data_IF_350885082547
#
_entry.id   IF_350885082547
#
_cell.length_a   1.000
_cell.length_b   1.000
_cell.length_c   1.000
_cell.angle_alpha   90.00
_cell.angle_beta   90.00
_cell.angle_gamma   90.00
#
_symmetry.space_group_name_H-M   'P 1'
#
loop_
_entity.id
_entity.type
_entity.pdbx_description
1 polymer ?
#
# COMPACT_ATOMS: atom_id res chain seq x y z
N UNK A 1 -8.69 0.70 -37.41
CA UNK A 1 -8.83 -0.37 -35.95
C UNK A 1 -8.49 0.47 -34.48
N UNK A 2 -9.02 0.98 -33.79
CA UNK A 2 -9.04 1.22 -32.50
C UNK A 2 -9.03 0.31 -31.22
N UNK A 3 -7.83 -0.65 -30.96
CA UNK A 3 -7.71 -1.03 -30.06
C UNK A 3 -8.37 -0.35 -28.50
N UNK A 4 -9.63 -1.11 -28.47
CA UNK A 4 -9.89 -0.39 -27.06
C UNK A 4 -9.24 -0.77 -25.87
N UNK A 5 -8.44 0.15 -25.53
CA UNK A 5 -7.86 0.31 -24.16
C UNK A 5 -8.61 -0.61 -23.54
N UNK A 6 -9.05 -1.37 -23.15
CA UNK A 6 -10.08 -2.30 -21.58
C UNK A 6 -9.20 -1.08 -20.85
N UNK A 7 -10.06 -0.69 -20.10
CA UNK A 7 -9.38 -0.13 -18.77
C UNK A 7 -8.96 -1.35 -17.55
N UNK A 8 -8.14 -1.40 -17.58
CA UNK A 8 -7.52 -2.01 -16.15
C UNK A 8 -8.24 -2.24 -15.04
N UNK A 9 -9.45 -3.40 -14.65
CA UNK A 9 -9.86 -3.39 -13.21
C UNK A 9 -9.16 -3.19 -12.55
N UNK A 10 -8.93 -1.88 -11.55
CA UNK A 10 -8.37 -1.52 -10.71
C UNK A 10 -8.95 -2.13 -9.46
N UNK A 11 -9.10 -3.16 -8.25
CA UNK A 11 -9.87 -3.07 -7.18
C UNK A 11 -10.07 -1.70 -6.42
N UNK A 12 -11.23 -1.46 -6.04
CA UNK A 12 -11.07 -0.66 -4.44
C UNK A 12 -9.91 -1.07 -3.96
N UNK A 13 -9.78 0.23 -3.73
CA UNK A 13 -8.46 0.15 -2.43
C UNK A 13 -6.86 0.07 -3.37
N UNK A 14 -6.65 0.31 -4.19
CA UNK A 14 -5.40 0.55 -4.83
C UNK A 14 -4.87 1.73 -3.84
N UNK A 15 -3.17 1.34 -3.50
CA UNK A 15 -2.33 2.53 -2.71
C UNK A 15 -2.12 3.68 -4.15
N UNK A 16 -1.74 4.69 -3.47
CA UNK A 16 -1.48 5.89 -4.79
C UNK A 16 -0.24 6.13 -4.13
N UNK A 17 0.47 6.73 -5.37
CA UNK A 17 2.32 7.17 -5.31
C UNK A 17 2.16 8.13 -6.03
N UNK A 18 3.06 9.19 -5.92
CA UNK A 18 3.36 9.99 -6.38
C UNK A 18 4.31 9.48 -7.92
N UNK A 19 4.08 10.07 -9.06
CA UNK A 19 5.25 9.90 -9.97
C UNK A 19 6.32 11.18 -10.33
N UNK A 20 7.58 10.88 -10.58
CA UNK A 20 8.77 12.18 -10.65
C UNK A 20 7.90 13.49 -10.78
N UNK A 21 6.88 13.57 -11.70
CA UNK A 21 6.44 14.99 -11.80
C UNK A 21 5.15 15.12 -11.39
N UNK A 22 5.08 14.45 -9.92
CA UNK A 22 4.15 15.06 -8.80
C UNK A 22 2.45 14.45 -9.03
N UNK A 23 2.54 13.91 -10.05
CA UNK A 23 1.03 13.39 -10.83
C UNK A 23 0.78 12.39 -9.58
N UNK A 24 -0.44 12.52 -8.85
CA UNK A 24 -1.02 10.87 -8.53
C UNK A 24 -1.56 9.82 -8.91
N UNK A 25 -0.77 8.80 -9.19
CA UNK A 25 -1.24 7.78 -9.79
C UNK A 25 -1.44 6.60 -8.77
N UNK A 26 -2.19 5.37 -9.55
CA UNK A 26 -2.58 4.17 -8.41
C UNK A 26 -1.42 2.83 -8.55
N UNK A 27 -1.03 2.86 -7.81
CA UNK A 27 0.13 1.83 -7.37
C UNK A 27 0.09 -0.04 -7.43
N UNK A 28 0.42 -0.28 -8.47
CA UNK A 28 0.13 -2.03 -9.17
C UNK A 28 0.97 -2.61 -7.38
N UNK A 29 -0.07 -3.49 -6.89
CA UNK A 29 0.54 -4.17 -5.75
C UNK A 29 1.04 -5.72 -6.41
N UNK A 30 2.32 -5.72 -6.25
CA UNK A 30 2.71 -7.08 -7.08
C UNK A 30 2.39 -8.13 -5.53
N UNK A 31 2.88 -7.89 -4.54
CA UNK A 31 1.94 -9.04 -3.55
C UNK A 31 0.48 -9.67 -3.84
N UNK A 32 -0.42 -8.85 -4.39
CA UNK A 32 -1.66 -9.22 -4.66
C UNK A 32 -1.38 -9.78 -5.82
N UNK A 33 -0.94 -9.77 -7.15
CA UNK A 33 -0.40 -10.26 -8.44
C UNK A 33 -0.09 -11.70 -8.35
N UNK A 34 0.68 -11.99 -7.18
CA UNK A 34 1.68 -12.84 -6.70
C UNK A 34 0.50 -13.72 -6.29
N UNK A 35 -0.28 -13.32 -5.39
CA UNK A 35 -1.37 -14.14 -4.87
C UNK A 35 -2.29 -14.73 -5.67
N UNK A 36 -2.94 -13.50 -6.49
CA UNK A 36 -3.39 -14.17 -7.98
C UNK A 36 -3.38 -15.02 -9.27
N UNK A 37 -1.91 -15.13 -9.12
CA UNK A 37 -0.75 -15.95 -9.88
C UNK A 37 -1.05 -15.07 -11.04
N UNK A 38 -1.41 -13.86 -11.32
CA UNK A 38 -1.29 -13.03 -12.62
C UNK A 38 0.10 -12.66 -13.28
N UNK A 39 0.69 -13.63 -13.70
CA UNK A 39 2.27 -13.16 -14.59
C UNK A 39 2.29 -12.47 -15.59
N UNK A 40 1.15 -12.17 -16.22
CA UNK A 40 0.45 -11.35 -17.26
C UNK A 40 1.34 -9.83 -17.52
N UNK A 41 1.61 -9.31 -16.47
CA UNK A 41 1.69 -7.96 -16.55
C UNK A 41 3.44 -8.03 -16.22
N UNK A 42 3.68 -9.06 -15.03
CA UNK A 42 5.22 -8.69 -14.54
C UNK A 42 5.79 -10.52 -14.42
N UNK A 43 6.89 -10.48 -15.30
CA UNK A 43 7.80 -11.48 -15.09
C UNK A 43 7.66 -12.53 -13.96
N UNK A 44 7.47 -13.69 -13.72
CA UNK A 44 7.16 -14.82 -12.29
C UNK A 44 8.48 -14.74 -11.51
N UNK A 45 9.66 -14.17 -12.19
CA UNK A 45 10.83 -13.96 -11.54
C UNK A 45 11.05 -12.81 -10.80
N UNK A 46 10.82 -12.01 -11.85
CA UNK A 46 10.81 -10.55 -11.09
C UNK A 46 9.80 -10.23 -9.90
N UNK A 47 8.64 -10.86 -10.20
CA UNK A 47 7.21 -10.51 -9.36
C UNK A 47 7.69 -11.21 -8.17
N UNK A 48 8.29 -12.56 -8.04
CA UNK A 48 8.67 -13.34 -6.83
C UNK A 48 10.33 -12.66 -6.22
N UNK A 49 10.77 -11.54 -6.67
CA UNK A 49 12.33 -11.19 -6.16
C UNK A 49 11.37 -9.72 -5.57
N UNK A 50 10.59 -9.39 -6.50
CA UNK A 50 9.79 -7.53 -5.83
C UNK A 50 8.92 -8.38 -4.36
N UNK A 51 8.38 -9.33 -4.37
CA UNK A 51 7.50 -10.12 -2.96
C UNK A 51 8.26 -10.14 -1.74
N UNK A 52 9.59 -10.66 -2.19
CA UNK A 52 10.31 -10.70 -1.16
C UNK A 52 11.25 -9.82 -0.46
N UNK A 53 11.64 -8.67 -0.87
CA UNK A 53 12.27 -7.41 -1.18
C UNK A 53 11.91 -6.89 0.25
N UNK A 54 13.16 -6.47 1.24
CA UNK A 54 12.50 -6.30 2.81
C UNK A 54 11.74 -5.30 2.89
N UNK A 55 10.88 -5.20 3.59
CA UNK A 55 10.06 -4.64 3.80
C UNK A 55 8.64 -3.94 2.75
N UNK A 56 9.15 -5.16 1.53
CA UNK A 56 7.37 -5.69 0.89
C UNK A 56 6.30 -6.25 1.72
N UNK A 57 7.43 -7.55 2.09
CA UNK A 57 6.40 -8.71 2.63
C UNK A 57 6.25 -8.20 3.92
N UNK A 58 5.09 -8.30 4.21
CA UNK A 58 4.85 -8.12 5.63
C UNK A 58 5.47 -9.55 6.78
N UNK A 59 6.03 -8.10 7.20
CA UNK A 59 7.24 -8.74 8.76
C UNK A 59 6.23 -9.54 9.92
N UNK A 60 6.62 -11.01 10.10
CA UNK A 60 5.84 -11.79 11.42
C UNK A 60 5.60 -10.35 12.66
N UNK A 61 6.69 -9.08 13.03
CA UNK A 61 6.14 -7.97 13.88
C UNK A 61 4.76 -7.47 13.79
N UNK A 62 4.86 -7.07 12.00
CA UNK A 62 3.71 -6.51 11.56
C UNK A 62 2.13 -7.50 11.78
N UNK A 63 2.55 -8.64 11.18
CA UNK A 63 1.09 -9.43 11.94
C UNK A 63 0.77 -9.56 13.36
N UNK A 64 1.99 -9.58 13.71
CA UNK A 64 1.10 -10.19 15.21
C UNK A 64 1.01 -8.38 16.06
N UNK A 65 1.19 -7.38 15.48
CA UNK A 65 0.35 -5.88 15.49
C UNK A 65 -0.73 -5.84 15.14
N UNK A 66 -1.17 -6.67 14.23
CA UNK A 66 -2.41 -6.47 13.37
C UNK A 66 -3.45 -7.38 14.37
N UNK A 67 -2.82 -8.38 14.37
CA UNK A 67 -4.08 -9.36 15.42
C UNK A 67 -3.88 -8.57 16.60
N UNK A 68 -2.88 -8.26 17.50
CA UNK A 68 -2.90 -7.49 18.56
C UNK A 68 -3.82 -6.44 18.37
N UNK A 69 -3.86 -5.18 17.75
CA UNK A 69 -4.86 -4.09 17.53
C UNK A 69 -5.93 -5.12 16.98
N UNK A 70 -6.72 -5.79 16.63
CA UNK A 70 -7.76 -6.47 16.41
C UNK A 70 -8.22 -6.80 18.04
N UNK A 71 -7.71 -8.10 18.05
CA UNK A 71 -7.99 -8.70 19.58
C UNK A 71 -8.15 -7.38 20.78
N UNK A 72 -7.55 -6.49 20.54
CA UNK A 72 -7.73 -5.23 21.72
C UNK A 72 -8.73 -4.49 21.10
N UNK A 73 -9.13 -4.30 20.01
CA UNK A 73 -10.32 -3.17 19.75
C UNK A 73 -11.25 -4.18 20.42
N UNK A 74 -11.28 -6.04 20.26
CA UNK A 74 -12.60 -7.20 20.44
C UNK A 74 -12.72 -6.67 21.68
N UNK A 75 -11.47 -6.70 22.60
CA UNK A 75 -11.67 -6.73 24.20
C UNK A 75 -12.33 -5.67 24.50
N UNK A 76 -11.65 -4.06 24.07
CA UNK A 76 -12.68 -3.09 24.26
C UNK A 76 -13.89 -2.85 23.96
N UNK A 77 -14.83 -3.29 22.46
CA UNK A 77 -15.63 -3.51 22.40
C UNK A 77 -16.59 -4.57 23.38
N UNK A 78 -16.31 -5.37 23.87
CA UNK A 78 -16.04 -6.31 24.84
C UNK A 78 -16.50 -5.94 26.26
N UNK A 79 -15.63 -4.58 26.60
CA UNK A 79 -15.98 -4.35 28.03
C UNK A 79 -16.77 -3.22 27.98
N UNK A 80 -16.90 -2.61 26.50
CA UNK A 80 -18.08 -1.81 26.51
C UNK A 80 -19.15 -1.90 26.98
N UNK A 81 -19.55 -3.26 25.89
CA UNK A 81 -20.97 -3.89 26.06
C UNK A 81 -21.30 -4.55 27.48
N UNK A 82 -20.25 -4.83 28.08
CA UNK A 82 -20.80 -5.03 29.33
C UNK A 82 -21.05 -4.22 30.44
N UNK A 83 -20.34 -2.78 30.23
CA UNK A 83 -20.32 -1.69 31.00
C UNK A 83 -22.29 -0.84 30.84
N UNK A 84 -22.58 -1.35 29.56
CA UNK A 84 -23.47 -0.95 28.78
C UNK A 84 -24.82 -1.79 29.54
N UNK A 85 -24.72 -2.94 29.90
CA UNK A 85 -25.88 -4.42 30.40
C UNK A 85 -25.67 -3.68 31.82
N UNK A 86 -24.68 -3.32 32.82
CA UNK A 86 -24.48 -3.42 34.25
C UNK A 86 -25.14 -2.03 33.76
N UNK A 87 -25.56 -1.33 33.22
CA UNK A 87 -26.20 -0.02 33.77
C UNK A 87 -25.29 1.30 34.08
N UNK A 88 -23.65 0.76 34.23
CA UNK A 88 -22.38 1.85 35.05
C UNK A 88 -22.52 3.35 33.57
N UNK A 89 -22.99 3.26 32.85
CA UNK A 89 -22.86 4.43 32.20
C UNK A 89 -23.41 5.30 32.25
N UNK A 90 -25.16 5.03 33.01
CA UNK A 90 -26.47 5.87 32.64
C UNK A 90 -25.19 7.07 34.06
N UNK A 91 -24.16 7.02 34.55
CA UNK A 91 -23.93 7.70 36.01
C UNK A 91 -22.25 8.38 35.73
N UNK A 92 -22.20 7.68 34.13
CA UNK A 92 -20.30 7.73 33.96
C UNK A 92 -20.25 9.66 33.19
N UNK A 93 -19.22 10.07 34.05
CA UNK A 93 -19.13 11.49 33.45
C UNK A 93 -18.68 11.17 31.90
N UNK A 94 -18.64 12.17 31.01
CA UNK A 94 -18.65 12.28 29.59
C UNK A 94 -16.30 12.40 29.68
N UNK A 95 -16.41 12.29 30.63
CA UNK A 95 -14.65 12.59 30.06
C UNK A 95 -14.08 10.79 30.39
N UNK A 96 -14.61 10.10 30.37
CA UNK A 96 -14.78 8.64 30.40
C UNK A 96 -14.97 7.99 29.22
N UNK A 97 -15.71 8.71 28.65
CA UNK A 97 -16.25 7.89 27.09
C UNK A 97 -15.31 8.59 26.39
N UNK A 98 -14.53 9.62 25.99
CA UNK A 98 -13.64 10.28 25.08
C UNK A 98 -12.93 9.04 25.08
N UNK A 99 -11.94 9.00 26.39
CA UNK A 99 -11.10 7.80 26.24
C UNK A 99 -10.82 6.37 25.63
N UNK A 100 -12.12 5.76 25.91
CA UNK A 100 -12.66 4.75 24.88
C UNK A 100 -12.60 5.19 23.29
N UNK A 101 -13.09 6.01 22.91
CA UNK A 101 -12.67 6.40 21.51
C UNK A 101 -11.52 6.90 21.28
N UNK A 102 -11.11 7.11 21.63
CA UNK A 102 -9.09 7.31 21.44
C UNK A 102 -8.90 5.77 21.37
N UNK A 103 -8.74 5.03 22.43
CA UNK A 103 -8.68 3.69 22.18
C UNK A 103 -8.72 2.89 21.39
N UNK A 104 -9.97 2.56 21.00
CA UNK A 104 -10.60 2.48 19.50
C UNK A 104 -9.94 2.88 18.62
N UNK A 105 -9.97 4.25 18.27
CA UNK A 105 -9.02 4.93 16.75
C UNK A 105 -7.61 3.98 17.04
N UNK A 106 -6.78 4.27 17.82
CA UNK A 106 -5.34 3.68 17.75
C UNK A 106 -4.87 2.56 17.25
N UNK A 107 -5.45 1.31 16.78
CA UNK A 107 -5.44 0.30 16.19
C UNK A 107 -5.32 0.74 14.59
N UNK A 108 -6.61 1.88 14.11
CA UNK A 108 -6.88 1.99 13.08
C UNK A 108 -5.83 2.67 12.12
N UNK A 109 -5.72 4.08 13.47
CA UNK A 109 -4.32 4.55 12.93
C UNK A 109 -2.94 4.03 12.91
N UNK A 110 -2.73 2.76 14.01
CA UNK A 110 -1.49 2.34 13.36
C UNK A 110 -1.81 1.36 12.19
N UNK A 111 -2.44 0.71 11.61
CA UNK A 111 -2.91 -0.03 10.45
C UNK A 111 -3.06 1.16 9.40
N UNK A 112 -3.27 1.98 9.26
CA UNK A 112 -3.30 3.43 8.46
C UNK A 112 -1.96 3.42 7.94
N UNK A 113 -0.90 4.24 9.12
CA UNK A 113 0.71 4.11 8.95
C UNK A 113 1.10 3.37 8.79
N UNK A 114 0.84 1.81 9.13
CA UNK A 114 1.69 0.89 8.24
C UNK A 114 1.34 0.60 6.82
N UNK A 115 0.14 0.62 6.42
CA UNK A 115 -0.17 1.14 4.95
C UNK A 115 0.23 1.93 4.49
N UNK A 116 0.17 3.05 4.63
CA UNK A 116 0.82 4.43 3.71
C UNK A 116 2.49 3.95 3.99
N UNK A 117 3.50 3.60 4.42
CA UNK A 117 4.58 3.08 4.80
C UNK A 117 5.11 2.12 3.85
N UNK A 118 4.19 1.25 3.52
CA UNK A 118 4.34 0.03 2.65
C UNK A 118 4.17 0.25 1.50
N UNK A 119 3.75 0.64 1.18
CA UNK A 119 3.26 1.66 -0.47
C UNK A 119 4.22 2.03 -1.11
N UNK A 120 4.84 3.27 0.12
CA UNK A 120 6.21 3.74 -0.68
C UNK A 120 7.22 2.69 -0.91
N UNK A 121 7.50 1.83 0.45
CA UNK A 121 8.60 0.59 -0.13
C UNK A 121 8.00 0.10 -1.32
N UNK A 122 7.15 -0.59 -1.38
CA UNK A 122 6.26 -1.22 -2.44
C UNK A 122 6.95 -0.56 -4.24
N UNK A 123 7.14 0.60 -4.28
CA UNK A 123 7.38 1.74 -5.54
C UNK A 123 8.76 1.51 -5.28
N UNK A 124 9.30 2.05 -4.20
CA UNK A 124 11.00 1.99 -4.62
C UNK A 124 11.46 0.19 -4.87
N UNK A 125 10.62 -0.64 -4.30
CA UNK A 125 11.11 -2.07 -4.81
C UNK A 125 10.88 -1.84 -6.26
N UNK A 126 9.56 -1.61 -6.78
CA UNK A 126 9.49 -1.97 -8.07
C UNK A 126 10.49 -1.18 -8.86
N UNK A 127 10.48 0.15 -8.55
CA UNK A 127 11.57 1.03 -9.47
C UNK A 127 13.48 0.47 -9.23
N UNK A 128 13.58 -0.49 -8.37
CA UNK A 128 14.66 -1.15 -8.07
C UNK A 128 15.29 -2.08 -9.29
N UNK A 129 13.78 -2.46 -9.39
CA UNK A 129 13.85 -3.73 -10.60
C UNK A 129 13.70 -3.07 -11.65
N UNK A 130 13.58 -2.03 -11.70
CA UNK A 130 13.21 -0.91 -13.07
C UNK A 130 12.17 -1.72 -13.82
N UNK A 131 10.58 -1.93 -13.00
CA UNK A 131 9.43 -2.03 -13.21
C UNK A 131 8.73 -0.65 -12.82
N UNK A 132 7.80 -0.45 -13.91
CA UNK A 132 6.84 0.20 -13.86
C UNK A 132 5.93 0.73 -12.06
N UNK A 133 5.90 1.25 -11.31
CA UNK A 133 5.17 0.70 -9.84
C UNK A 133 3.24 1.01 -10.34
N UNK A 134 2.86 1.76 -11.27
CA UNK A 134 1.24 1.74 -12.31
C UNK A 134 1.23 0.76 -12.33
N UNK A 135 1.92 0.22 -13.45
CA UNK A 135 1.31 -0.43 -14.90
C UNK A 135 2.68 -1.69 -14.95
N UNK A 136 3.71 -1.92 -14.18
CA UNK A 136 4.23 -3.30 -14.10
C UNK A 136 6.03 -3.23 -15.68
N UNK A 137 5.44 -2.67 -16.36
CA UNK A 137 5.95 -2.15 -17.62
C UNK A 137 7.65 -2.19 -17.53
N UNK A 138 8.78 -2.68 -17.79
CA UNK A 138 10.21 -2.75 -17.92
C UNK A 138 10.51 -1.53 -18.17
N UNK A 139 11.30 -0.95 -17.45
CA UNK A 139 12.00 0.63 -17.60
C UNK A 139 13.60 0.37 -18.30
N UNK A 140 14.28 -0.83 -17.81
CA UNK A 140 15.59 -1.11 -18.36
C UNK A 140 16.43 -0.47 -18.88
N UNK A 141 15.18 0.04 -20.66
CA UNK A 141 15.94 0.08 -21.69
C UNK A 141 15.37 1.30 -22.72
N UNK A 142 14.53 2.13 -21.32
CA UNK A 142 13.99 3.55 -21.70
C UNK A 142 15.36 4.84 -21.52
N UNK A 143 15.28 5.56 -22.09
CA UNK A 143 15.76 6.99 -22.21
C UNK A 143 15.13 7.56 -20.96
N UNK A 144 16.26 8.26 -20.69
CA UNK A 144 15.71 9.55 -19.70
C UNK A 144 15.35 10.50 -20.29
N UNK A 145 14.88 11.32 -19.74
CA UNK A 145 14.22 12.67 -20.32
C UNK A 145 15.40 13.56 -19.78
N UNK A 146 15.94 14.41 -20.99
CA UNK A 146 17.10 15.23 -20.93
C UNK A 146 16.44 16.44 -19.48
N UNK A 147 15.45 16.66 -19.45
CA UNK A 147 14.85 17.81 -18.25
C UNK A 147 14.70 17.71 -17.09
N UNK A 148 14.44 16.38 -16.82
CA UNK A 148 13.84 15.92 -15.32
C UNK A 148 15.04 15.05 -14.54
N UNK A 149 15.60 14.10 -15.78
CA UNK A 149 16.37 12.67 -15.95
C UNK A 149 15.85 11.62 -15.33
N UNK A 150 14.21 11.79 -15.41
CA UNK A 150 13.10 10.80 -15.60
C UNK A 150 12.82 9.72 -16.85
N UNK A 151 12.46 8.25 -16.49
CA UNK A 151 12.15 7.43 -17.24
C UNK A 151 10.62 7.64 -17.77
N UNK A 152 10.46 8.10 -18.90
CA UNK A 152 8.68 7.99 -19.30
C UNK A 152 8.31 6.63 -19.55
N UNK A 153 7.14 5.79 -19.12
CA UNK A 153 6.39 4.61 -19.45
C UNK A 153 5.78 4.78 -20.36
N UNK A 154 5.90 4.43 -21.83
CA UNK A 154 5.12 4.40 -22.41
C UNK A 154 3.71 3.79 -22.69
N UNK A 155 3.50 2.94 -21.86
CA UNK A 155 1.98 2.39 -21.65
C UNK A 155 1.17 3.03 -21.00
N UNK A 156 1.81 3.76 -19.91
CA UNK A 156 0.86 4.40 -18.68
C UNK A 156 1.37 6.17 -18.86
N UNK A 157 2.66 6.42 -19.33
CA UNK A 157 2.95 7.78 -19.72
C UNK A 157 3.38 8.61 -18.26
N UNK A 158 3.11 7.65 -17.29
CA UNK A 158 3.89 7.80 -15.67
C UNK A 158 5.64 8.48 -15.86
N UNK A 159 5.75 8.97 -14.93
CA UNK A 159 7.59 9.25 -15.19
C UNK A 159 7.91 9.00 -13.87
N UNK A 160 9.15 8.32 -13.73
CA UNK A 160 9.74 7.85 -12.72
C UNK A 160 11.14 8.13 -12.47
N UNK A 161 11.95 8.12 -11.90
CA UNK A 161 13.40 8.81 -11.50
C UNK A 161 14.30 7.06 -11.15
N UNK A 162 15.01 6.43 -11.55
CA UNK A 162 15.83 5.14 -11.51
C UNK A 162 16.76 5.52 -10.55
N UNK A 163 17.18 4.70 -9.69
CA UNK A 163 18.02 4.41 -8.78
C UNK A 163 19.25 4.34 -9.60
N UNK A 164 20.33 5.19 -9.48
CA UNK A 164 21.55 4.48 -10.38
C UNK A 164 21.75 5.26 -11.84
N UNK A 165 21.20 6.13 -12.44
CA UNK A 165 20.95 6.56 -13.59
C UNK A 165 21.58 7.67 -13.47
N UNK A 166 21.49 8.78 -12.05
CA UNK A 166 22.68 9.91 -12.41
C UNK A 166 23.68 10.08 -12.26
N UNK A 167 24.01 10.48 -13.29
CA UNK A 167 25.13 10.55 -13.78
C UNK A 167 26.23 11.12 -12.59
#
# INVERSE_FOLDING_TARGET
MALLKKKPWLPEGVGHVKDARGRKVTQLDPVALHLLRRHDVIEADALRAIANEKGVRITGAERASLFGGVLGALLVISLFTIALITGGIRNAPLAKSAGLIHLCSIPWIVWYAIKRRRFGKVAAAMLKYSRCPHCGYDLRLLPTDSGDGATVCPECGCAWQLEGQAK
#
